data_IF_900004617444
#
_entry.id   IF_900004617444
#
_cell.length_a   1.000
_cell.length_b   1.000
_cell.length_c   1.000
_cell.angle_alpha   90.00
_cell.angle_beta   90.00
_cell.angle_gamma   90.00
#
_symmetry.space_group_name_H-M   'P 1'
#
loop_
_entity.id
_entity.type
_entity.pdbx_description
1 polymer ?
#
# COMPACT_ATOMS: atom_id res chain seq x y z
N UNK A 1 -10.02 -15.17 3.20
CA UNK A 1 -9.43 -14.43 3.91
C UNK A 1 -8.75 -13.20 3.18
N UNK A 2 -9.85 -12.13 2.47
CA UNK A 2 -9.70 -11.19 2.03
C UNK A 2 -9.75 -9.62 2.96
N UNK A 3 -9.48 -9.58 4.24
CA UNK A 3 -9.59 -8.32 4.80
C UNK A 3 -8.10 -8.55 5.61
N UNK A 4 -7.04 -7.51 5.38
CA UNK A 4 -6.24 -7.32 5.85
C UNK A 4 -4.91 -6.55 5.03
N UNK A 5 -5.86 -5.86 4.18
CA UNK A 5 -4.66 -4.51 4.12
C UNK A 5 -5.70 -3.48 2.78
N UNK A 6 -6.44 -3.21 3.34
CA UNK A 6 -7.31 -1.93 2.63
C UNK A 6 -6.71 -0.64 3.04
N UNK A 7 -5.84 -0.38 4.28
CA UNK A 7 -5.26 0.70 4.20
C UNK A 7 -4.21 1.23 3.71
N UNK A 8 -3.26 0.51 3.29
CA UNK A 8 -2.05 0.19 2.66
C UNK A 8 -2.70 0.82 1.07
N UNK A 9 -3.43 0.61 0.56
CA UNK A 9 -3.92 1.17 -0.39
C UNK A 9 -4.44 2.61 -0.47
N UNK A 10 -4.67 2.81 0.71
CA UNK A 10 -5.32 4.11 0.60
C UNK A 10 -4.37 5.19 0.75
N UNK A 11 -3.69 5.28 1.35
CA UNK A 11 -2.22 6.23 2.10
C UNK A 11 -1.47 5.82 0.08
N UNK A 12 -1.15 4.86 -0.63
CA UNK A 12 -0.92 4.83 -1.33
C UNK A 12 -1.40 5.34 -2.47
N UNK A 13 -2.44 5.67 -2.92
CA UNK A 13 -3.41 5.65 -3.95
C UNK A 13 -3.28 7.44 -3.87
N UNK A 14 -3.24 8.32 -2.35
CA UNK A 14 -3.71 9.15 -2.79
C UNK A 14 -2.13 10.45 -3.49
N UNK A 15 -1.02 9.53 -2.91
CA UNK A 15 0.68 9.93 -3.28
C UNK A 15 0.28 9.42 -5.17
N UNK A 16 -0.32 8.76 -5.03
CA UNK A 16 -0.76 8.47 -7.02
C UNK A 16 -1.23 9.44 -8.09
N UNK A 17 -1.91 10.09 -7.61
CA UNK A 17 -2.56 10.96 -8.32
C UNK A 17 -1.72 12.34 -9.01
N UNK A 18 -0.65 12.37 -8.17
CA UNK A 18 0.11 13.56 -8.69
C UNK A 18 0.95 13.20 -9.46
N UNK A 19 1.23 11.98 -10.16
CA UNK A 19 2.08 11.50 -10.39
C UNK A 19 2.03 10.60 -12.09
N UNK A 20 0.68 10.77 -12.28
CA UNK A 20 0.05 9.97 -13.48
C UNK A 20 0.34 8.40 -13.75
N UNK A 21 0.24 7.62 -12.56
CA UNK A 21 0.26 6.39 -11.98
C UNK A 21 -0.60 5.63 -12.27
N UNK A 22 -1.96 6.26 -11.98
CA UNK A 22 -3.39 5.88 -12.23
C UNK A 22 -4.19 6.97 -13.09
N UNK A 23 -5.47 5.91 -13.89
CA UNK A 23 -6.28 6.82 -14.68
C UNK A 23 -7.32 6.37 -13.61
N UNK A 24 -8.33 7.44 -14.10
CA UNK A 24 -9.95 7.42 -13.14
C UNK A 24 -10.66 7.27 -14.24
N UNK A 25 -11.49 6.34 -14.81
CA UNK A 25 -12.65 6.13 -15.88
C UNK A 25 -13.90 6.69 -15.23
N UNK A 26 -15.13 6.69 -15.62
CA UNK A 26 -16.11 6.51 -15.29
C UNK A 26 -16.62 5.01 -15.68
N UNK A 27 -17.15 4.64 -14.36
CA UNK A 27 -17.77 2.94 -14.80
C UNK A 27 -19.03 3.06 -15.70
N UNK A 28 -18.95 2.36 -16.84
CA UNK A 28 -19.97 2.18 -17.90
C UNK A 28 -21.39 1.33 -17.11
N UNK A 29 -21.14 1.06 -15.79
CA UNK A 29 -22.07 -0.13 -15.29
C UNK A 29 -22.30 1.17 -14.11
N UNK A 30 -21.99 1.73 -14.07
CA UNK A 30 -22.90 2.23 -12.69
C UNK A 30 -22.00 3.81 -11.95
N UNK A 31 -22.46 4.81 -12.85
CA UNK A 31 -21.94 6.04 -12.47
C UNK A 31 -21.36 6.83 -11.66
N UNK A 32 -22.04 6.04 -10.42
CA UNK A 32 -21.29 6.28 -9.03
C UNK A 32 -20.01 5.68 -8.54
N UNK A 33 -19.84 4.81 -9.35
CA UNK A 33 -18.75 4.47 -8.88
C UNK A 33 -17.28 4.59 -10.39
N UNK A 34 -15.90 4.78 -10.02
CA UNK A 34 -14.70 5.59 -10.92
C UNK A 34 -14.00 4.21 -11.00
N UNK A 35 -13.65 3.32 -11.98
CA UNK A 35 -12.73 2.46 -12.04
C UNK A 35 -11.60 3.50 -12.08
N UNK A 36 -10.88 2.23 -11.22
CA UNK A 36 -8.93 3.09 -10.73
C UNK A 36 -8.59 1.65 -11.46
N UNK A 37 -7.30 2.41 -12.79
CA UNK A 37 -6.53 1.47 -13.70
C UNK A 37 -5.01 1.70 -13.17
N UNK A 38 -4.06 0.69 -12.89
CA UNK A 38 -2.85 1.14 -13.20
C UNK A 38 -2.30 2.01 -14.07
N UNK A 39 -1.95 2.96 -14.64
CA UNK A 39 -1.12 3.29 -15.80
C UNK A 39 0.04 2.17 -16.09
N UNK A 40 0.63 2.08 -17.25
CA UNK A 40 2.23 1.56 -17.71
C UNK A 40 2.94 1.89 -17.21
N UNK A 41 3.04 3.47 -16.42
CA UNK A 41 4.05 3.83 -15.72
C UNK A 41 3.62 3.62 -13.95
N UNK A 42 1.87 3.82 -13.64
CA UNK A 42 1.63 3.17 -12.53
C UNK A 42 2.57 1.61 -12.48
N UNK A 43 2.12 0.28 -13.48
CA UNK A 43 2.39 -0.32 -13.31
C UNK A 43 4.03 -1.06 -13.12
N UNK A 44 4.69 0.15 -13.88
CA UNK A 44 6.37 0.02 -13.64
C UNK A 44 6.83 0.61 -11.89
N UNK A 45 6.23 1.61 -11.37
CA UNK A 45 6.20 2.04 -10.40
C UNK A 45 6.04 1.63 -9.65
N UNK A 46 4.84 0.93 -9.08
CA UNK A 46 4.30 -0.61 -8.25
C UNK A 46 5.56 -2.01 -8.83
N UNK A 47 5.95 -1.96 -9.33
CA UNK A 47 7.01 -2.94 -9.39
C UNK A 47 8.63 -2.22 -9.18
N UNK A 48 9.04 -1.72 -9.45
CA UNK A 48 10.30 -0.73 -8.46
C UNK A 48 9.61 -0.93 -6.78
N UNK A 49 8.39 -0.48 -6.57
CA UNK A 49 8.85 -0.11 -4.61
C UNK A 49 8.12 -1.54 -4.04
N UNK A 50 7.74 -2.80 -4.94
CA UNK A 50 7.76 -3.91 -4.68
C UNK A 50 9.17 -4.99 -4.50
N UNK A 51 10.10 -4.57 -5.62
CA UNK A 51 11.77 -5.07 -5.61
C UNK A 51 11.92 -4.53 -4.47
N UNK A 52 12.06 -2.66 -4.02
CA UNK A 52 12.77 -1.97 -3.04
C UNK A 52 12.32 -2.45 -1.82
N UNK A 53 10.64 -3.06 -1.76
CA UNK A 53 10.21 -3.37 -0.17
C UNK A 53 10.96 -4.62 0.11
N UNK A 54 11.03 -5.65 -0.95
CA UNK A 54 11.53 -7.33 -0.93
C UNK A 54 13.30 -6.91 -0.21
N UNK A 55 13.78 -5.97 -1.24
CA UNK A 55 15.25 -5.68 -0.70
C UNK A 55 15.61 -5.25 0.23
N UNK A 56 14.56 -4.32 1.05
CA UNK A 56 14.68 -3.86 2.14
C UNK A 56 14.48 -4.60 3.66
N UNK A 57 13.45 -5.46 3.12
CA UNK A 57 13.25 -6.96 4.12
C UNK A 57 14.30 -7.38 4.57
N UNK A 58 14.94 -7.61 3.40
CA UNK A 58 16.05 -8.45 3.31
C UNK A 58 17.51 -8.21 3.84
N UNK A 59 17.18 -6.87 3.88
CA UNK A 59 18.60 -5.96 4.37
C UNK A 59 18.17 -6.29 6.17
N UNK A 60 16.59 -5.87 6.30
CA UNK A 60 16.36 -5.83 7.63
C UNK A 60 16.39 -7.22 8.37
N UNK A 61 15.99 -8.22 7.88
CA UNK A 61 16.04 -9.50 8.19
C UNK A 61 17.77 -9.96 8.69
N UNK A 62 18.76 -10.15 7.63
CA UNK A 62 20.52 -9.97 7.85
C UNK A 62 20.69 -8.75 8.97
N UNK A 63 19.96 -7.82 9.44
CA UNK A 63 20.39 -6.90 10.23
C UNK A 63 19.87 -7.53 12.03
N UNK A 64 18.57 -8.14 11.83
CA UNK A 64 17.45 -7.86 12.96
C UNK A 64 17.18 -9.52 13.64
N UNK A 65 17.13 -10.47 12.11
CA UNK A 65 16.93 -11.66 12.66
C UNK A 65 15.46 -11.62 12.49
N UNK A 66 15.02 -12.84 11.97
CA UNK A 66 13.57 -13.65 11.29
C UNK A 66 12.66 -12.69 12.80
N UNK A 67 12.78 -13.09 14.13
CA UNK A 67 12.38 -13.09 15.47
C UNK A 67 12.09 -11.94 15.46
N UNK A 68 12.84 -11.06 15.66
CA UNK A 68 12.79 -8.98 15.89
C UNK A 68 12.52 -8.50 14.22
N UNK A 69 12.94 -8.70 13.36
CA UNK A 69 12.02 -8.50 12.57
C UNK A 69 10.11 -8.49 12.46
N UNK A 70 9.72 -9.65 12.92
CA UNK A 70 8.70 -10.18 13.15
C UNK A 70 8.02 -9.19 13.94
N UNK A 71 8.39 -8.75 15.33
CA UNK A 71 8.19 -8.10 16.62
C UNK A 71 7.83 -6.65 15.89
N UNK A 72 8.89 -6.03 15.36
CA UNK A 72 8.99 -4.98 14.66
C UNK A 72 7.87 -4.51 13.81
N UNK A 73 6.97 -5.66 12.90
CA UNK A 73 6.15 -5.54 12.00
C UNK A 73 4.60 -5.39 12.87
N UNK A 74 4.86 -6.17 13.82
CA UNK A 74 3.54 -6.44 14.51
C UNK A 74 3.55 -4.57 15.48
N UNK A 75 4.83 -4.22 16.31
CA UNK A 75 4.44 -3.10 16.42
C UNK A 75 4.11 -1.84 15.77
N UNK A 76 4.52 -1.51 14.21
CA UNK A 76 4.01 -0.91 13.46
C UNK A 76 2.25 -1.22 12.78
N UNK A 77 1.93 -2.46 12.79
CA UNK A 77 0.68 -2.84 12.57
C UNK A 77 -0.44 -2.47 13.27
N UNK A 78 0.45 -2.49 14.75
CA UNK A 78 -0.72 -2.22 16.20
C UNK A 78 -0.75 -0.60 16.16
N UNK A 79 0.23 -0.05 15.67
CA UNK A 79 0.42 1.86 15.36
C UNK A 79 -0.23 1.99 14.50
N UNK A 80 -0.44 1.72 13.31
CA UNK A 80 -1.36 1.71 11.74
C UNK A 80 -2.80 1.60 12.19
N UNK A 81 -3.22 0.30 12.99
CA UNK A 81 -4.61 0.02 13.70
C UNK A 81 -4.84 1.52 14.68
N UNK A 82 -3.91 1.70 15.20
CA UNK A 82 -4.58 2.85 16.21
C UNK A 82 -4.49 4.01 15.79
N UNK A 83 -3.50 4.47 14.47
CA UNK A 83 -4.23 5.70 13.77
C UNK A 83 -4.87 5.68 12.80
N UNK A 84 -6.09 4.27 12.71
CA UNK A 84 -6.96 4.26 11.56
C UNK A 84 -8.36 4.64 12.52
N UNK A 85 -7.99 3.88 13.99
CA UNK A 85 -9.30 4.74 14.50
C UNK A 85 -8.84 6.13 14.74
N UNK A 86 -8.03 6.88 15.42
CA UNK A 86 -8.36 8.35 14.94
C UNK A 86 -8.83 9.01 13.85
N UNK A 87 -8.91 8.63 12.60
CA UNK A 87 -8.72 8.98 11.44
C UNK A 87 -10.81 8.97 11.17
N UNK A 88 -11.05 7.94 12.47
CA UNK A 88 -12.56 7.69 11.94
C UNK A 88 -13.75 8.85 12.70
N UNK A 89 -13.09 9.44 13.41
CA UNK A 89 -13.57 10.51 14.08
C UNK A 89 -13.68 11.94 13.51
#
# INVERSE_FOLDING_TARGET
MAAKNRQMVSVASRAVKGGGCVTREPNPQDTRSRIIELTRRGRRALRVMRCSAVDLESRWERILGRRRLAELREALQALLAGQAETAGE
#
